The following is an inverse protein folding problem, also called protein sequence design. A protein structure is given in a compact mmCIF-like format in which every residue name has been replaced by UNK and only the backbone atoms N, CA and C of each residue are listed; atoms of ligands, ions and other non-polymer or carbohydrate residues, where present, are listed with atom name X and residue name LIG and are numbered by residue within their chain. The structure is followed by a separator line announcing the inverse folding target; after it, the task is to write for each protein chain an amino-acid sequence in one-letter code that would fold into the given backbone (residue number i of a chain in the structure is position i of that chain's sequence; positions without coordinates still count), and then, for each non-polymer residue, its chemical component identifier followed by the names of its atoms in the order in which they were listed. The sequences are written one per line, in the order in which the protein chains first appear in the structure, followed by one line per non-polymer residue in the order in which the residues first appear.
data_IF_358140261409
#
_entry.id   IF_358140261409
#
_cell.length_a   1.000
_cell.length_b   1.000
_cell.length_c   1.000
_cell.angle_alpha   90.00
_cell.angle_beta   90.00
_cell.angle_gamma   90.00
#
_symmetry.space_group_name_H-M   'P 1'
#
loop_
_entity.id
_entity.type
_entity.pdbx_description
1 polymer ?
#
# COMPACT_ATOMS: atom_id res chain seq x y z
N UNK A 1 19.31 12.92 60.86
CA UNK A 1 20.29 13.55 60.54
C UNK A 1 20.88 12.31 59.48
N UNK A 2 20.09 12.14 58.43
CA UNK A 2 19.42 12.74 57.66
C UNK A 2 21.24 12.96 56.76
N UNK A 3 21.43 11.61 55.31
CA UNK A 3 21.82 11.81 54.31
C UNK A 3 21.44 10.44 53.39
N UNK A 4 20.53 11.08 52.18
CA UNK A 4 20.17 10.70 51.34
C UNK A 4 21.02 9.42 50.45
N UNK A 5 20.39 8.29 49.95
CA UNK A 5 21.05 7.71 49.11
C UNK A 5 20.82 8.85 47.83
N UNK A 6 22.02 8.47 46.81
CA UNK A 6 22.30 8.77 45.29
C UNK A 6 22.47 7.68 44.52
N UNK A 7 21.32 7.34 43.92
CA UNK A 7 21.24 6.20 43.00
C UNK A 7 21.33 7.28 41.70
N UNK A 8 22.14 7.24 40.94
CA UNK A 8 22.82 8.26 39.99
C UNK A 8 21.67 7.29 38.60
N UNK A 9 20.99 7.72 38.00
CA UNK A 9 20.01 7.05 36.57
C UNK A 9 21.10 7.66 35.64
N UNK A 10 21.80 7.30 35.06
CA UNK A 10 22.32 7.56 33.29
C UNK A 10 21.12 6.67 32.52
N UNK A 11 20.16 7.48 31.68
CA UNK A 11 19.70 7.19 30.66
C UNK A 11 20.86 7.58 29.58
N UNK A 12 21.02 6.55 28.85
CA UNK A 12 21.57 6.77 27.28
C UNK A 12 20.95 5.60 26.90
N UNK A 13 20.03 6.20 25.61
CA UNK A 13 19.31 5.99 24.06
C UNK A 13 20.39 4.43 23.62
N UNK A 14 19.19 3.34 23.72
CA UNK A 14 19.34 2.59 22.73
C UNK A 14 19.41 2.60 21.17
N UNK A 15 19.97 2.80 20.76
CA UNK A 15 20.82 2.34 19.35
C UNK A 15 19.99 2.22 18.60
N UNK A 16 19.46 2.44 17.65
CA UNK A 16 18.43 1.91 16.17
C UNK A 16 18.95 2.00 15.12
N UNK A 17 20.36 1.33 14.66
CA UNK A 17 20.98 1.58 13.51
C UNK A 17 21.78 0.37 13.57
N UNK A 18 21.87 -0.71 12.52
CA UNK A 18 21.95 -1.83 11.54
C UNK A 18 21.31 -2.39 11.48
N UNK A 19 21.15 -2.83 10.36
CA UNK A 19 21.41 -3.62 9.14
C UNK A 19 20.81 -3.12 7.94
N UNK A 20 22.23 -2.55 7.24
CA UNK A 20 22.77 -2.35 5.70
C UNK A 20 23.66 -1.45 5.27
N UNK A 21 24.99 -1.77 5.86
CA UNK A 21 26.09 -1.18 5.09
C UNK A 21 26.30 -3.03 4.77
N UNK A 22 25.99 -3.12 3.16
CA UNK A 22 26.67 -4.01 2.53
C UNK A 22 26.88 -3.21 0.98
N UNK A 23 28.02 -3.26 0.85
CA UNK A 23 28.42 -2.45 -0.45
C UNK A 23 29.10 -3.05 -1.86
N UNK A 24 27.89 -2.25 -2.78
CA UNK A 24 27.21 -2.66 -3.75
C UNK A 24 27.56 -1.82 -4.99
N UNK A 25 29.29 -2.44 -5.35
CA UNK A 25 29.46 -1.72 -6.46
C UNK A 25 28.78 -1.52 -7.90
N UNK A 26 28.31 -0.69 -7.85
CA UNK A 26 27.56 -0.18 -9.13
C UNK A 26 28.08 1.08 -9.06
N UNK A 27 28.10 1.51 -10.85
CA UNK A 27 28.62 2.17 -11.25
C UNK A 27 28.13 3.50 -11.29
N UNK A 28 28.57 4.82 -10.68
CA UNK A 28 28.24 5.79 -10.47
C UNK A 28 27.72 6.77 -11.25
N UNK A 29 26.71 6.68 -12.23
CA UNK A 29 26.18 7.99 -13.54
C UNK A 29 24.81 8.35 -13.87
N UNK A 30 24.40 8.46 -12.35
CA UNK A 30 23.45 9.70 -13.25
C UNK A 30 22.56 11.02 -11.98
N UNK A 31 22.55 11.81 -12.08
CA UNK A 31 21.94 13.05 -10.89
C UNK A 31 20.37 12.80 -10.85
N UNK A 32 19.64 11.47 -10.56
CA UNK A 32 18.30 11.68 -10.76
C UNK A 32 18.03 11.86 -9.26
N UNK A 33 17.73 13.19 -8.25
CA UNK A 33 17.57 12.89 -6.42
C UNK A 33 17.13 11.60 -6.29
N UNK A 34 18.05 10.92 -5.48
CA UNK A 34 17.66 9.51 -4.37
C UNK A 34 16.01 9.82 -3.79
N UNK A 35 15.69 10.83 -3.61
CA UNK A 35 14.32 11.18 -3.22
C UNK A 35 13.15 11.17 -3.82
N UNK A 36 13.45 11.04 -4.85
CA UNK A 36 12.48 10.86 -6.33
C UNK A 36 11.97 9.48 -6.59
N UNK A 37 13.39 9.00 -6.90
CA UNK A 37 13.12 7.45 -6.51
C UNK A 37 12.61 7.18 -5.65
N UNK A 38 12.88 7.41 -4.53
CA UNK A 38 11.65 6.91 -2.80
C UNK A 38 10.23 7.66 -3.25
N UNK A 39 9.92 8.39 -4.24
CA UNK A 39 8.34 8.49 -4.38
C UNK A 39 7.84 7.82 -5.63
N UNK A 40 8.69 7.01 -5.73
CA UNK A 40 7.88 5.67 -7.25
C UNK A 40 8.22 4.48 -6.61
N UNK A 41 9.64 4.42 -5.90
CA UNK A 41 10.05 3.31 -5.53
C UNK A 41 8.90 2.74 -4.14
N UNK A 42 7.97 2.21 -4.53
CA UNK A 42 7.88 1.14 -3.51
C UNK A 42 8.85 -0.35 -4.58
N UNK A 43 9.92 -0.30 -3.42
CA UNK A 43 10.50 -1.54 -3.50
C UNK A 43 11.06 -1.94 -5.20
N UNK A 44 11.32 -2.05 -5.75
CA UNK A 44 12.66 -2.79 -6.91
C UNK A 44 13.45 -3.25 -6.12
N UNK A 45 13.16 -4.48 -5.05
CA UNK A 45 13.99 -5.53 -5.08
C UNK A 45 13.26 -6.93 -5.41
N UNK A 46 13.85 -7.34 -6.60
CA UNK A 46 13.46 -8.51 -7.31
C UNK A 46 13.36 -9.89 -6.20
N UNK A 47 12.42 -10.21 -5.96
CA UNK A 47 12.05 -11.16 -5.20
C UNK A 47 11.94 -12.82 -6.30
N UNK A 48 12.58 -13.65 -6.23
CA UNK A 48 12.28 -14.43 -7.48
C UNK A 48 11.11 -15.21 -7.18
N UNK A 49 10.43 -15.65 -8.53
CA UNK A 49 9.24 -15.87 -8.98
C UNK A 49 8.56 -16.79 -7.68
N UNK A 50 7.71 -16.63 -7.22
CA UNK A 50 6.61 -17.89 -7.01
C UNK A 50 5.04 -17.20 -7.02
N UNK A 51 4.86 -17.92 -8.05
CA UNK A 51 3.29 -17.87 -8.72
C UNK A 51 2.25 -17.82 -7.23
N UNK A 52 1.76 -16.57 -6.49
CA UNK A 52 0.54 -16.97 -6.20
C UNK A 52 -0.56 -17.38 -6.71
N UNK A 53 -1.01 -18.53 -5.94
CA UNK A 53 -2.34 -19.12 -6.14
C UNK A 53 -3.43 -18.35 -5.37
N UNK A 54 -4.50 -18.41 -6.21
CA UNK A 54 -5.54 -17.71 -5.58
C UNK A 54 -6.05 -18.41 -4.16
N UNK A 55 -6.14 -17.56 -3.12
CA UNK A 55 -6.61 -18.16 -2.09
C UNK A 55 -7.84 -17.82 -1.54
N UNK A 56 -8.50 -18.68 -0.64
CA UNK A 56 -9.55 -18.61 0.18
C UNK A 56 -10.60 -17.71 -1.08
N UNK A 57 -10.55 -17.33 -2.34
CA UNK A 57 -11.46 -17.04 -2.68
C UNK A 57 -12.79 -17.34 -3.27
N UNK A 58 -12.46 -18.92 -3.35
CA UNK A 58 -13.74 -19.95 -3.78
C UNK A 58 -14.85 -19.85 -1.90
N UNK A 59 -14.11 -19.49 -1.26
CA UNK A 59 -15.20 -19.44 0.22
C UNK A 59 -16.15 -18.06 0.37
N UNK A 60 -15.41 -16.80 -0.36
CA UNK A 60 -16.37 -15.68 -1.06
C UNK A 60 -17.47 -15.67 -1.82
N UNK A 61 -18.51 -14.75 -2.01
CA UNK A 61 -19.29 -14.85 -2.97
C UNK A 61 -18.73 -14.35 -4.17
N UNK A 62 -18.91 -15.15 -5.24
CA UNK A 62 -18.39 -14.47 -6.33
C UNK A 62 -18.95 -12.84 -7.05
N UNK A 63 -20.01 -12.45 -6.48
CA UNK A 63 -20.39 -11.36 -6.25
C UNK A 63 -19.90 -10.11 -5.80
N UNK A 64 -19.02 -10.40 -4.39
CA UNK A 64 -18.05 -9.77 -3.89
C UNK A 64 -16.75 -9.06 -4.41
N UNK A 65 -16.44 -10.59 -4.82
CA UNK A 65 -15.28 -10.69 -5.73
C UNK A 65 -15.08 -9.94 -7.18
N UNK A 66 -15.94 -9.82 -7.86
CA UNK A 66 -16.69 -8.87 -9.10
C UNK A 66 -16.84 -7.52 -8.48
N UNK A 67 -17.51 -7.23 -7.73
CA UNK A 67 -17.49 -5.93 -7.02
C UNK A 67 -16.39 -5.37 -6.63
N UNK A 68 -15.34 -5.78 -5.67
CA UNK A 68 -14.04 -5.51 -5.52
C UNK A 68 -12.97 -5.28 -6.46
N UNK A 69 -13.37 -6.38 -8.02
CA UNK A 69 -12.77 -5.75 -9.12
C UNK A 69 -13.54 -4.39 -9.43
N UNK A 70 -14.17 -4.10 -9.72
CA UNK A 70 -15.18 -3.06 -10.15
C UNK A 70 -15.22 -1.78 -9.49
N UNK A 71 -15.06 -1.88 -8.02
CA UNK A 71 -14.99 -0.62 -7.37
C UNK A 71 -13.28 -0.13 -7.68
N UNK A 72 -12.51 -1.25 -7.65
CA UNK A 72 -11.01 -1.14 -7.95
C UNK A 72 -10.69 -0.22 -8.92
N UNK A 73 -11.34 -0.79 -10.41
CA UNK A 73 -11.20 -0.40 -11.96
C UNK A 73 -11.85 1.03 -11.83
N UNK A 74 -12.86 1.20 -11.07
CA UNK A 74 -13.28 2.49 -11.22
C UNK A 74 -12.71 3.46 -10.27
N UNK A 75 -12.03 3.47 -8.88
CA UNK A 75 -11.11 4.14 -8.97
C UNK A 75 -9.95 4.64 -9.56
N UNK A 76 -9.69 3.23 -10.46
CA UNK A 76 -8.21 3.67 -11.18
C UNK A 76 -8.31 4.46 -12.35
N UNK A 77 -9.80 4.19 -13.14
CA UNK A 77 -10.62 5.18 -14.10
C UNK A 77 -10.03 6.69 -13.71
N UNK A 78 -10.41 7.02 -12.56
CA UNK A 78 -10.17 8.08 -12.03
C UNK A 78 -8.61 8.93 -11.62
N UNK A 79 -7.98 7.82 -11.55
CA UNK A 79 -6.51 8.16 -11.01
C UNK A 79 -6.09 8.49 -12.40
N UNK A 80 -6.18 7.49 -13.45
CA UNK A 80 -5.75 7.81 -15.12
C UNK A 80 -6.59 9.06 -15.43
N UNK A 81 -7.65 9.79 -15.30
CA UNK A 81 -7.67 10.89 -15.60
C UNK A 81 -7.17 12.01 -14.88
N UNK A 82 -6.45 11.71 -14.11
CA UNK A 82 -5.83 13.01 -12.79
C UNK A 82 -6.63 13.17 -11.93
N UNK A 83 -7.67 12.84 -11.59
CA UNK A 83 -8.58 12.65 -10.07
C UNK A 83 -7.70 11.72 -9.41
N UNK A 84 -6.86 12.38 -8.48
CA UNK A 84 -5.92 11.53 -7.52
C UNK A 84 -6.82 11.51 -5.54
N UNK A 85 -8.15 12.71 -5.72
CA UNK A 85 -8.72 13.11 -4.98
C UNK A 85 -9.10 11.80 -4.28
N UNK A 86 -9.98 10.85 -5.35
CA UNK A 86 -10.83 9.56 -5.01
C UNK A 86 -9.79 8.96 -4.10
N UNK A 87 -8.52 8.63 -4.33
CA UNK A 87 -7.88 7.60 -3.69
C UNK A 87 -7.46 8.09 -2.24
N UNK A 88 -7.99 9.47 -1.41
CA UNK A 88 -8.18 9.65 -0.34
C UNK A 88 -9.52 9.85 0.24
N UNK A 89 -10.18 9.84 -0.92
CA UNK A 89 -11.61 9.44 -0.39
C UNK A 89 -12.26 8.27 -0.03
N UNK A 90 -11.89 7.04 -0.73
CA UNK A 90 -11.72 5.86 -0.76
C UNK A 90 -10.54 5.02 0.22
N UNK A 91 -9.89 5.94 0.73
CA UNK A 91 -9.05 5.31 1.51
C UNK A 91 -9.65 4.53 2.83
N UNK A 92 -9.12 4.04 3.37
CA UNK A 92 -9.76 2.73 4.38
C UNK A 92 -9.74 3.85 5.66
N UNK A 93 -10.21 4.30 6.62
CA UNK A 93 -10.73 5.37 7.10
C UNK A 93 -9.40 4.54 8.58
N UNK A 94 -9.57 3.45 8.90
CA UNK A 94 -8.18 2.90 9.80
C UNK A 94 -6.90 3.28 9.16
N UNK A 95 -6.57 3.36 8.04
CA UNK A 95 -5.39 3.64 7.60
C UNK A 95 -5.28 4.84 7.16
N UNK A 96 -6.52 5.85 6.86
CA UNK A 96 -6.11 7.07 6.69
C UNK A 96 -5.53 7.76 7.93
N UNK A 97 -6.34 7.22 9.09
CA UNK A 97 -5.68 8.00 10.16
C UNK A 97 -4.96 7.87 10.81
N UNK A 98 -3.75 6.32 10.21
CA UNK A 98 -2.67 5.95 10.61
C UNK A 98 -2.06 6.78 9.70
N UNK A 99 -2.25 6.75 8.28
CA UNK A 99 -1.28 7.54 7.69
C UNK A 99 -1.22 9.18 7.86
N UNK A 100 -2.05 9.54 8.25
CA UNK A 100 -2.11 11.07 8.84
C UNK A 100 -1.38 11.11 9.90
N UNK A 101 -0.89 10.59 10.99
CA UNK A 101 -0.74 10.36 12.13
C UNK A 101 0.68 10.24 11.76
N UNK A 102 1.45 9.88 10.81
CA UNK A 102 2.94 9.62 10.88
C UNK A 102 2.98 11.24 10.14
N UNK A 103 2.35 11.91 9.63
CA UNK A 103 3.03 13.62 9.06
C UNK A 103 2.70 14.63 9.94
N UNK A 104 3.48 15.30 10.16
CA UNK A 104 3.47 16.71 10.71
C UNK A 104 2.64 17.49 10.10
N UNK A 105 1.02 18.03 10.40
CA UNK A 105 0.24 18.63 10.32
C UNK A 105 -0.91 17.51 9.79
N UNK A 106 -0.68 16.18 10.03
CA UNK A 106 -1.81 15.25 10.13
C UNK A 106 -2.84 14.89 8.94
N UNK A 107 -4.34 15.44 9.75
CA UNK A 107 -5.13 14.76 7.99
C UNK A 107 -5.08 16.25 6.68
N UNK A 108 -4.64 17.19 7.21
CA UNK A 108 -4.42 18.47 6.39
C UNK A 108 -3.28 18.33 5.51
N UNK A 109 -2.02 17.81 6.72
CA UNK A 109 -1.02 17.49 4.99
C UNK A 109 -1.06 16.16 4.46
N UNK A 110 -1.82 15.20 4.50
CA UNK A 110 -1.81 14.01 4.14
C UNK A 110 -2.88 14.44 2.87
N UNK A 111 -3.86 15.23 3.15
CA UNK A 111 -4.63 15.74 1.94
C UNK A 111 -4.01 15.93 0.65
N UNK A 112 -3.32 17.50 1.26
CA UNK A 112 -2.15 18.55 0.52
C UNK A 112 -1.32 17.87 -0.39
N UNK A 113 -0.56 16.60 0.62
CA UNK A 113 0.32 16.01 -0.22
C UNK A 113 -0.60 14.92 -1.50
N UNK A 114 -1.66 14.95 -1.54
CA UNK A 114 -2.02 14.16 -2.65
C UNK A 114 -2.42 14.44 -3.85
N UNK A 115 -2.85 16.12 -3.23
CA UNK A 115 -3.44 17.07 -4.32
C UNK A 115 -2.42 17.52 -5.11
N UNK A 116 -1.35 17.50 -4.29
CA UNK A 116 0.25 17.90 -5.28
C UNK A 116 0.52 16.74 -6.23
N UNK A 117 0.31 15.24 -6.10
CA UNK A 117 0.50 14.47 -6.95
C UNK A 117 0.62 15.27 -8.15
N UNK A 118 -0.43 15.39 -8.98
CA UNK A 118 -0.59 15.55 -10.23
C UNK A 118 0.42 16.98 -10.76
N UNK A 119 0.91 17.46 -10.02
CA UNK A 119 1.63 18.75 -10.58
C UNK A 119 3.11 18.54 -10.54
N UNK A 120 3.57 17.82 -9.36
CA UNK A 120 4.55 17.33 -9.49
C UNK A 120 5.26 15.80 -10.29
N UNK A 121 3.93 14.84 -10.98
CA UNK A 121 4.75 14.25 -12.08
C UNK A 121 4.52 15.30 -12.88
N UNK A 122 3.86 15.85 -13.46
CA UNK A 122 3.45 17.08 -14.69
C UNK A 122 5.04 17.52 -14.96
N UNK A 123 5.58 18.02 -13.92
CA UNK A 123 6.79 19.12 -13.71
C UNK A 123 7.66 18.15 -14.07
N UNK A 124 7.66 16.83 -13.56
CA UNK A 124 8.64 15.60 -13.76
C UNK A 124 8.41 15.02 -15.05
N UNK A 125 7.55 15.53 -15.76
CA UNK A 125 7.39 14.66 -17.36
C UNK A 125 6.64 13.22 -17.08
N UNK A 126 6.32 13.21 -15.77
CA UNK A 126 5.70 11.72 -15.59
C UNK A 126 4.43 12.01 -16.40
N UNK A 127 3.50 10.86 -16.62
CA UNK A 127 2.46 10.62 -16.87
C UNK A 127 1.86 9.15 -17.05
N UNK A 128 0.77 9.00 -16.34
CA UNK A 128 -0.09 7.38 -16.66
C UNK A 128 -0.55 7.45 -17.87
N UNK A 129 -0.13 6.31 -18.56
CA UNK A 129 -0.71 5.97 -19.55
C UNK A 129 -1.90 4.71 -19.53
N UNK A 130 -1.31 3.83 -18.58
CA UNK A 130 -2.45 2.40 -18.63
C UNK A 130 -2.58 2.27 -16.77
N UNK A 131 -3.78 2.14 -16.88
CA UNK A 131 -3.97 1.47 -15.33
C UNK A 131 -4.94 0.21 -15.52
N UNK A 132 -4.48 -0.80 -15.54
CA UNK A 132 -5.54 -2.23 -15.19
C UNK A 132 -5.74 -2.69 -13.93
N UNK A 133 -6.61 -3.97 -13.94
CA UNK A 133 -6.95 -4.56 -12.92
C UNK A 133 -7.10 -5.90 -13.03
N UNK A 134 -6.47 -6.41 -12.13
CA UNK A 134 -6.39 -8.16 -12.57
C UNK A 134 -7.45 -9.07 -11.53
N UNK A 135 -7.52 -10.26 -11.77
CA UNK A 135 -8.54 -10.92 -10.45
C UNK A 135 -7.93 -10.99 -9.26
N UNK A 136 -8.85 -11.23 -8.71
CA UNK A 136 -8.50 -11.39 -7.15
C UNK A 136 -7.49 -12.78 -6.96
N UNK A 137 -6.53 -12.18 -5.87
CA UNK A 137 -5.40 -13.62 -5.64
C UNK A 137 -5.93 -13.77 -3.78
N UNK A 138 -6.56 -13.27 -3.48
CA UNK A 138 -6.93 -13.79 -2.23
C UNK A 138 -8.22 -12.87 -1.75
N UNK A 139 -9.20 -13.46 -0.84
CA UNK A 139 -9.98 -13.02 -0.14
C UNK A 139 -10.71 -13.32 1.47
N UNK A 140 -11.27 -12.69 2.10
CA UNK A 140 -10.83 -12.99 3.37
C UNK A 140 -12.26 -12.49 4.12
N UNK A 141 -13.06 -12.93 4.87
CA UNK A 141 -13.84 -12.56 6.13
C UNK A 141 -13.13 -11.99 7.00
N UNK A 142 -13.45 -10.74 7.71
CA UNK A 142 -12.00 -10.27 8.36
C UNK A 142 -13.20 -9.58 9.98
N UNK A 143 -12.58 -9.94 10.72
CA UNK A 143 -13.72 -9.57 12.12
C UNK A 143 -12.88 -8.06 12.22
N UNK A 144 -14.04 -7.43 12.57
CA UNK A 144 -14.34 -5.61 13.02
C UNK A 144 -14.33 -5.61 14.09
N UNK A 145 -15.02 -6.30 15.28
CA UNK A 145 -15.36 -6.05 16.70
C UNK A 145 -15.08 -7.71 17.15
N UNK A 146 -14.23 -7.40 18.33
CA UNK A 146 -14.40 -8.81 19.65
C UNK A 146 -15.36 -7.91 20.72
N UNK A 147 -16.64 -8.85 20.40
CA UNK A 147 -17.33 -8.37 21.63
C UNK A 147 -17.56 -10.08 23.17
N UNK A 148 -18.37 -9.47 23.97
CA UNK A 148 -18.71 -10.82 24.19
C UNK A 148 -20.26 -11.01 24.19
N UNK A 149 -20.98 -12.00 24.07
CA UNK A 149 -22.05 -12.17 24.24
C UNK A 149 -22.90 -12.31 25.66
N UNK A 150 -24.07 -12.46 25.83
CA UNK A 150 -24.75 -12.16 27.13
C UNK A 150 -24.68 -13.17 28.08
N UNK A 151 -23.61 -14.22 27.75
CA UNK A 151 -23.05 -15.44 29.15
C UNK A 151 -21.60 -14.85 29.12
N UNK A 152 -21.13 -13.94 28.61
CA UNK A 152 -19.97 -13.58 29.19
C UNK A 152 -18.38 -14.09 27.66
N UNK A 153 -18.73 -14.90 26.77
CA UNK A 153 -17.94 -15.49 25.98
C UNK A 153 -17.29 -14.67 25.08
N UNK A 154 -16.21 -15.04 24.29
CA UNK A 154 -16.04 -14.05 22.90
C UNK A 154 -16.82 -14.55 21.89
N UNK A 155 -16.74 -13.27 21.16
CA UNK A 155 -17.84 -13.17 19.91
C UNK A 155 -16.27 -12.38 18.90
N UNK A 156 -16.43 -13.48 17.87
CA UNK A 156 -15.79 -12.24 16.60
C UNK A 156 -17.29 -11.73 15.78
N UNK A 157 -17.31 -10.81 15.32
CA UNK A 157 -18.04 -10.18 14.91
C UNK A 157 -17.69 -10.13 13.10
N UNK A 158 -17.51 -11.26 12.28
CA UNK A 158 -17.10 -10.98 10.81
C UNK A 158 -18.13 -9.99 9.70
N UNK A 159 -17.36 -8.47 9.96
CA UNK A 159 -18.65 -7.09 9.55
C UNK A 159 -18.09 -6.41 7.79
N UNK A 160 -16.36 -7.38 7.36
CA UNK A 160 -15.99 -7.04 6.28
C UNK A 160 -15.67 -8.01 5.48
N UNK A 161 -15.62 -7.84 4.57
CA UNK A 161 -14.65 -8.13 3.21
C UNK A 161 -13.82 -7.65 3.02
N UNK A 162 -12.77 -8.64 2.66
CA UNK A 162 -11.42 -7.90 2.49
C UNK A 162 -10.99 -8.52 1.25
N UNK A 163 -10.70 -8.46 0.03
CA UNK A 163 -10.12 -8.76 -1.19
C UNK A 163 -8.38 -7.93 -1.73
N UNK A 164 -7.76 -8.69 -1.78
CA UNK A 164 -6.65 -8.66 -2.69
C UNK A 164 -6.77 -8.24 -4.12
N UNK A 165 -6.38 -7.31 -4.97
CA UNK A 165 -6.91 -6.97 -5.90
C UNK A 165 -5.28 -6.64 -7.06
N UNK A 166 -4.99 -7.30 -7.67
CA UNK A 166 -3.21 -7.30 -8.62
C UNK A 166 -3.68 -5.77 -9.21
N UNK A 167 -2.98 -4.46 -9.69
CA UNK A 167 -3.00 -3.92 -10.35
C UNK A 167 -1.48 -3.39 -11.69
N UNK A 168 -1.55 -3.57 -12.39
CA UNK A 168 -0.43 -2.45 -13.09
C UNK A 168 -1.05 -1.63 -13.84
N UNK A 169 0.24 -0.91 -14.05
CA UNK A 169 0.24 0.71 -14.29
C UNK A 169 1.36 0.81 -15.26
N UNK A 170 1.06 1.63 -16.14
CA UNK A 170 2.18 2.01 -17.35
C UNK A 170 2.31 3.46 -17.42
N UNK A 171 3.54 4.23 -16.51
CA UNK A 171 3.81 5.31 -16.86
C UNK A 171 4.77 5.79 -17.94
N UNK A 172 4.51 6.93 -18.80
CA UNK A 172 5.80 7.43 -19.29
C UNK A 172 6.88 8.27 -18.57
N UNK A 173 7.66 9.01 -18.94
CA UNK A 173 9.00 9.38 -18.44
C UNK A 173 9.32 10.07 -19.22
N UNK A 174 9.66 10.81 -19.36
CA UNK A 174 10.29 12.34 -20.03
C UNK A 174 11.72 12.71 -18.99
N UNK A 175 12.90 11.91 -19.86
CA UNK A 175 14.36 12.21 -18.95
C UNK A 175 14.34 13.40 -19.47
N UNK A 176 14.72 14.72 -17.95
CA UNK A 176 15.42 15.98 -17.86
C UNK A 176 16.32 15.83 -18.64
N UNK A 177 17.41 14.92 -19.14
CA UNK A 177 18.87 15.29 -19.32
C UNK A 177 18.91 15.04 -20.85
N UNK A 178 18.14 14.22 -21.35
CA UNK A 178 18.04 13.63 -22.60
C UNK A 178 16.84 13.97 -23.17
N UNK A 179 16.02 14.25 -22.69
CA UNK A 179 14.82 14.49 -23.37
C UNK A 179 13.61 13.59 -24.31
N UNK A 180 14.25 12.30 -23.94
CA UNK A 180 13.87 11.04 -24.43
C UNK A 180 12.42 10.25 -23.75
N UNK A 181 11.78 9.72 -24.18
CA UNK A 181 10.63 9.21 -23.56
C UNK A 181 10.80 7.63 -23.32
N UNK A 182 11.07 7.36 -21.75
CA UNK A 182 11.10 5.88 -21.76
C UNK A 182 9.63 5.57 -21.00
N UNK A 183 9.19 4.19 -21.06
CA UNK A 183 8.13 3.73 -20.42
C UNK A 183 8.42 2.95 -19.60
N UNK A 184 7.62 2.87 -18.26
CA UNK A 184 8.12 2.03 -17.23
C UNK A 184 6.78 1.57 -16.89
N UNK A 185 6.42 0.03 -16.34
CA UNK A 185 5.62 -0.56 -15.62
C UNK A 185 6.00 -0.66 -14.09
N UNK A 186 4.32 -0.56 -13.21
CA UNK A 186 4.76 -1.06 -12.20
C UNK A 186 3.16 -1.87 -12.08
N UNK A 187 4.13 -3.10 -10.98
CA UNK A 187 3.18 -4.06 -10.98
C UNK A 187 2.60 -3.84 -9.07
N UNK A 188 1.59 -3.70 -8.60
CA UNK A 188 1.21 -3.62 -7.13
C UNK A 188 -0.49 -3.91 -6.98
N UNK A 189 -1.27 -3.79 -5.84
CA UNK A 189 -2.31 -4.19 -5.53
C UNK A 189 -2.93 -2.88 -4.54
N UNK A 190 -4.42 -3.30 -4.48
CA UNK A 190 -5.26 -2.49 -3.59
C UNK A 190 -5.94 -3.93 -2.69
N UNK A 191 -5.25 -3.40 -1.37
CA UNK A 191 -6.84 -4.33 -0.56
C UNK A 191 -8.04 -3.20 -0.60
N UNK A 192 -9.08 -4.22 -1.33
CA UNK A 192 -10.20 -3.86 -1.00
C UNK A 192 -10.84 -4.05 -0.14
N UNK A 193 -11.51 -3.25 0.77
CA UNK A 193 -12.50 -3.43 2.03
C UNK A 193 -13.85 -2.90 1.93
N UNK A 194 -14.62 -4.23 2.49
CA UNK A 194 -16.07 -3.21 2.15
C UNK A 194 -16.86 -4.11 3.66
N UNK A 195 -17.48 -3.23 4.24
CA UNK A 195 -18.73 -3.42 5.31
C UNK A 195 -20.07 -4.26 4.69
N UNK A 196 -19.74 -5.68 5.20
CA UNK A 196 -21.47 -6.84 4.24
C UNK A 196 -22.27 -5.82 4.86
N UNK A 197 -23.55 -6.24 3.51
CA UNK A 197 -24.20 -5.42 3.23
C UNK A 197 -24.85 -3.89 2.84
N UNK A 198 -23.32 -2.97 2.92
CA UNK A 198 -23.47 -1.66 1.97
C UNK A 198 -22.31 -1.73 0.52
N UNK A 199 -22.80 -0.77 0.13
CA UNK A 199 -22.08 -0.30 -1.44
C UNK A 199 -20.60 0.24 -1.30
N UNK A 200 -20.26 0.67 -0.36
CA UNK A 200 -19.05 1.76 -0.60
C UNK A 200 -17.78 0.24 -0.25
N UNK A 201 -17.15 0.92 -0.79
CA UNK A 201 -15.81 -0.02 -1.36
C UNK A 201 -14.64 1.13 -0.55
N UNK A 202 -13.70 0.43 0.03
CA UNK A 202 -12.94 1.59 0.43
C UNK A 202 -11.18 0.70 0.41
N UNK A 203 -10.04 1.52 -0.16
CA UNK A 203 -8.83 0.95 -0.65
C UNK A 203 -7.73 1.03 0.37
N UNK A 204 -6.68 0.23 0.56
CA UNK A 204 -5.38 0.40 1.18
C UNK A 204 -4.39 0.10 -0.17
N UNK A 205 -3.51 0.81 -0.61
CA UNK A 205 -2.28 0.60 -1.19
C UNK A 205 -1.65 0.04 -0.97
N UNK A 206 -1.76 -1.79 -1.12
CA UNK A 206 -0.82 -2.73 -0.59
C UNK A 206 0.52 -2.18 -0.46
N UNK A 207 1.89 -1.43 -1.51
CA UNK A 207 2.71 -1.02 -1.24
C UNK A 207 3.29 -0.19 -0.70
N UNK A 208 2.10 0.53 0.39
CA UNK A 208 2.20 1.35 1.05
C UNK A 208 2.42 0.57 2.65
N UNK A 209 1.15 -0.43 2.67
CA UNK A 209 1.10 -1.12 3.93
C UNK A 209 1.33 -2.27 4.47
N UNK A 210 2.60 -2.13 5.19
CA UNK A 210 3.15 -3.68 5.60
C UNK A 210 2.06 -4.94 6.45
N UNK A 211 2.36 -5.78 6.40
CA UNK A 211 1.17 -6.92 6.91
C UNK A 211 1.29 -7.07 8.33
N UNK A 212 1.97 -6.42 8.86
CA UNK A 212 2.05 -6.01 10.61
C UNK A 212 0.74 -4.99 10.20
N UNK A 213 0.80 -4.25 9.71
CA UNK A 213 -0.24 -2.62 9.39
C UNK A 213 -1.19 -3.24 9.24
N UNK A 214 -1.59 -4.51 8.50
CA UNK A 214 -2.59 -5.01 7.78
C UNK A 214 -3.16 -5.78 8.65
N UNK A 215 -2.40 -7.18 9.93
CA UNK A 215 -3.25 -7.87 10.80
C UNK A 215 -3.43 -6.59 11.85
N UNK A 216 -2.93 -5.44 12.24
CA UNK A 216 -3.18 -4.77 13.17
C UNK A 216 -4.52 -4.43 12.92
N UNK A 217 -5.03 -4.29 11.56
CA UNK A 217 -6.46 -4.12 11.62
C UNK A 217 -7.15 -4.89 11.73
N UNK A 218 -6.88 -6.07 11.03
CA UNK A 218 -7.64 -7.66 10.61
C UNK A 218 -6.65 -8.66 11.46
N UNK A 219 -7.31 -8.94 12.93
CA UNK A 219 -6.52 -9.70 13.50
C UNK A 219 -6.56 -11.05 13.32
N UNK A 220 -7.58 -11.64 12.45
CA UNK A 220 -8.19 -12.82 11.85
C UNK A 220 -7.70 -13.06 10.74
N UNK A 221 -6.86 -12.54 10.12
CA UNK A 221 -6.35 -13.07 9.36
C UNK A 221 -5.05 -14.00 9.24
N UNK A 222 -4.89 -15.01 8.21
CA UNK A 222 -3.77 -15.52 8.84
C UNK A 222 -2.59 -15.55 8.69
N UNK A 223 -1.51 -15.98 9.63
CA UNK A 223 -0.36 -15.66 9.94
C UNK A 223 0.77 -16.40 8.92
N UNK A 224 0.43 -17.21 8.11
CA UNK A 224 1.33 -17.81 7.04
C UNK A 224 0.48 -16.85 5.51
N UNK A 225 1.92 -16.42 5.21
CA UNK A 225 1.48 -15.65 4.40
C UNK A 225 1.23 -15.92 2.54
N UNK A 226 1.68 -17.37 2.34
CA UNK A 226 0.88 -18.11 1.70
C UNK A 226 -0.50 -18.22 1.42
N UNK A 227 -1.28 -18.42 2.87
CA UNK A 227 -2.37 -18.42 2.44
C UNK A 227 -3.65 -17.00 2.56
N UNK A 228 -2.59 -15.89 2.51
CA UNK A 228 -2.82 -14.51 2.28
C UNK A 228 -3.51 -14.11 1.19
N UNK A 229 -3.12 -14.78 0.08
CA UNK A 229 -3.00 -14.45 -1.69
C UNK A 229 -2.09 -13.09 -1.76
N UNK A 230 -1.38 -12.57 -1.16
CA UNK A 230 -0.84 -11.38 -1.68
C UNK A 230 -0.76 -11.46 -2.95
N UNK A 231 -0.55 -10.49 -3.71
CA UNK A 231 -0.25 -10.12 -5.50
C UNK A 231 1.34 -9.69 -5.00
N UNK A 232 2.01 -10.71 -5.92
CA UNK A 232 3.34 -9.83 -6.12
C UNK A 232 3.07 -8.28 -6.42
N UNK A 233 4.17 -7.62 -5.95
CA UNK A 233 4.55 -6.03 -5.95
C UNK A 233 5.41 -6.68 -6.99
N UNK A 234 6.07 -5.03 -8.10
CA UNK A 234 7.23 -5.30 -9.02
C UNK A 234 6.80 -3.87 -9.94
N UNK A 235 8.08 -4.08 -10.94
CA UNK A 235 7.78 -3.31 -11.79
C UNK A 235 9.34 -3.69 -12.92
N UNK A 236 9.41 -2.98 -14.17
CA UNK A 236 10.48 -2.57 -14.75
C UNK A 236 10.27 -1.23 -16.31
N UNK A 237 11.25 -1.50 -16.65
CA UNK A 237 11.32 -0.60 -18.13
C UNK A 237 10.94 -1.48 -18.97
N UNK A 238 9.68 -0.69 -20.03
CA UNK A 238 9.24 -1.77 -20.70
C UNK A 238 9.69 -0.83 -22.02
N UNK A 239 11.09 -0.16 -21.94
CA UNK A 239 11.66 -0.29 -23.35
C UNK A 239 12.00 1.59 -23.83
N UNK A 240 12.68 2.09 -24.67
CA UNK A 240 12.40 3.28 -25.08
C UNK A 240 11.32 3.21 -25.93
N UNK A 241 10.61 4.56 -25.77
CA UNK A 241 9.69 4.92 -26.77
C UNK A 241 10.12 5.46 -27.95
N UNK A 242 9.88 5.03 -29.05
CA UNK A 242 10.00 5.43 -30.41
C UNK A 242 8.99 6.66 -30.99
#
# INVERSE_FOLDING_TARGET
MDTVGQVVKFGVKIDRFAVLDEESDLPQKSPVSRTLLMLLIVVLLGGGGVSAKPENTEKVPKEVLDQAVAATRLMGQQVLKGDYSIALDRMYPRWKKRAAKRLAGGQAELARRLADVPAKMASQGISMLKYEVGEPTGAHEVVLLRGKDRIGNDVNMYLEWLVFVPTRAEYRIIDPQTRLARRIETKGFQVAVNRKGTADWYFIDGRNCSIADLRSFFPGLPEDLGLLGIPKVGGGELGRGR
#
